data_IF_135525898304
#
_entry.id   IF_135525898304
#
_cell.length_a   1.000
_cell.length_b   1.000
_cell.length_c   1.000
_cell.angle_alpha   90.00
_cell.angle_beta   90.00
_cell.angle_gamma   90.00
#
_symmetry.space_group_name_H-M   'P 1'
#
loop_
_entity.id
_entity.type
_entity.pdbx_description
1 polymer ?
#
# COMPACT_ATOMS: atom_id res chain seq x y z
N UNK A 1 11.20 -11.56 -0.86
CA UNK A 1 10.03 -10.77 -1.90
C UNK A 1 9.95 -9.25 -1.79
N UNK A 2 10.11 -8.14 -2.81
CA UNK A 2 9.76 -6.97 -2.71
C UNK A 2 8.34 -7.01 -2.58
N UNK A 3 7.70 -6.19 -1.44
CA UNK A 3 6.31 -5.96 -1.19
C UNK A 3 5.62 -5.10 -1.89
N UNK A 4 4.43 -5.22 -2.05
CA UNK A 4 3.81 -4.07 -2.98
C UNK A 4 3.11 -3.08 -1.95
N UNK A 5 3.27 -1.74 -2.29
CA UNK A 5 2.95 -0.74 -1.41
C UNK A 5 1.72 -0.05 -1.97
N UNK A 6 1.08 0.40 -1.68
CA UNK A 6 0.03 1.07 -2.09
C UNK A 6 -0.44 2.83 -1.43
N UNK A 7 -1.31 3.47 -1.88
CA UNK A 7 -1.38 4.68 -0.93
C UNK A 7 -2.96 5.32 -1.76
N UNK A 8 -3.40 5.72 -1.03
CA UNK A 8 -5.33 6.35 -1.26
C UNK A 8 -4.57 7.61 -2.51
N UNK A 9 -5.62 7.51 -3.13
CA UNK A 9 -5.99 8.60 -4.73
C UNK A 9 -6.37 9.31 -4.15
N UNK A 10 -5.68 11.14 -3.66
CA UNK A 10 -6.85 11.95 -3.44
C UNK A 10 -8.04 12.51 -3.46
N UNK A 11 -8.42 11.77 -4.41
CA UNK A 11 -9.77 11.96 -4.83
C UNK A 11 -10.80 11.44 -3.92
N UNK A 12 -10.10 10.24 -3.24
CA UNK A 12 -10.69 9.30 -2.11
C UNK A 12 -11.10 9.41 -0.58
N UNK A 13 -9.76 10.77 -0.39
CA UNK A 13 -9.53 11.01 0.98
C UNK A 13 -10.81 10.96 1.86
N UNK A 14 -11.99 12.09 1.29
CA UNK A 14 -13.15 12.07 1.97
C UNK A 14 -14.00 11.07 2.55
N UNK A 15 -13.59 9.48 2.13
CA UNK A 15 -14.17 8.10 2.54
C UNK A 15 -13.66 7.45 3.01
N UNK A 16 -12.41 7.76 3.07
CA UNK A 16 -11.17 7.11 3.99
C UNK A 16 -10.65 7.86 4.61
N UNK A 17 -11.40 8.18 5.95
CA UNK A 17 -10.43 9.95 6.59
C UNK A 17 -9.30 9.19 7.40
N UNK A 18 -8.77 7.49 7.37
CA UNK A 18 -8.26 7.06 8.37
C UNK A 18 -6.37 6.96 7.52
N UNK A 19 -6.63 6.77 6.23
CA UNK A 19 -5.75 6.80 5.18
C UNK A 19 -5.13 8.29 4.89
N UNK A 20 -4.10 8.44 4.15
CA UNK A 20 -3.90 9.61 3.57
C UNK A 20 -2.91 9.54 2.23
N UNK A 21 -3.19 10.34 1.45
CA UNK A 21 -3.09 10.50 0.29
C UNK A 21 -1.20 10.85 -0.21
N UNK A 22 -0.97 10.93 1.36
CA UNK A 22 1.00 11.22 0.72
C UNK A 22 1.20 9.97 1.70
N UNK A 23 1.02 9.10 2.22
CA UNK A 23 1.59 8.11 2.98
C UNK A 23 1.28 6.69 1.80
N UNK A 24 2.93 6.02 1.51
CA UNK A 24 2.36 4.60 1.11
C UNK A 24 1.99 3.52 2.34
N UNK A 25 1.20 2.20 1.79
CA UNK A 25 1.00 1.64 2.59
C UNK A 25 1.43 0.23 2.48
N UNK A 26 1.85 -0.90 3.39
CA UNK A 26 1.95 -2.28 2.97
C UNK A 26 0.44 -2.88 2.45
N UNK A 27 0.84 -3.61 1.00
CA UNK A 27 -0.18 -4.34 1.05
C UNK A 27 -0.30 -5.35 1.65
N UNK A 28 -1.19 -6.12 2.47
CA UNK A 28 -1.36 -7.65 3.07
C UNK A 28 -2.01 -8.58 2.71
N UNK A 29 -1.88 -9.40 2.62
CA UNK A 29 -2.61 -10.42 2.12
C UNK A 29 -4.02 -10.70 2.93
N UNK A 30 -5.56 -10.72 2.19
CA UNK A 30 -6.78 -10.68 2.57
C UNK A 30 -6.72 -11.76 3.67
N UNK A 31 -5.94 -13.06 3.35
CA UNK A 31 -6.88 -14.17 4.07
C UNK A 31 -5.59 -14.80 3.99
N UNK A 32 -5.16 -15.82 5.08
CA UNK A 32 -4.00 -16.68 5.00
C UNK A 32 -4.13 -17.56 4.57
N UNK A 33 -2.89 -17.93 3.14
CA UNK A 33 -2.93 -18.91 2.22
C UNK A 33 -3.53 -18.13 0.46
N UNK A 34 -3.91 -16.86 1.01
CA UNK A 34 -4.71 -16.09 -0.66
C UNK A 34 -3.64 -15.27 -0.85
N UNK A 35 -3.74 -14.98 -2.28
CA UNK A 35 -2.72 -14.02 -2.76
C UNK A 35 -3.52 -12.63 -3.06
N UNK A 36 -2.61 -11.33 -3.15
CA UNK A 36 -2.50 -10.37 -2.85
C UNK A 36 -3.82 -9.35 -3.22
N UNK A 37 -4.64 -9.91 -4.17
CA UNK A 37 -5.75 -9.49 -4.65
C UNK A 37 -7.08 -10.26 -4.32
N UNK A 38 -8.05 -10.20 -3.92
CA UNK A 38 -9.36 -10.54 -3.98
C UNK A 38 -10.29 -9.74 -4.71
N UNK A 39 -11.52 -11.00 -4.93
CA UNK A 39 -12.64 -10.12 -5.57
C UNK A 39 -13.71 -10.54 -5.40
N UNK A 40 -14.96 -9.17 -4.93
CA UNK A 40 -16.01 -9.40 -3.98
C UNK A 40 -17.34 -9.91 -4.66
N UNK A 41 -18.46 -9.91 -4.22
CA UNK A 41 -19.39 -10.48 -5.27
C UNK A 41 -19.63 -9.49 -6.05
N UNK A 42 -19.72 -8.29 -5.88
CA UNK A 42 -19.80 -7.51 -7.38
C UNK A 42 -18.76 -7.32 -7.91
N UNK A 43 -17.59 -8.71 -8.69
CA UNK A 43 -16.79 -8.01 -9.14
C UNK A 43 -15.66 -7.24 -9.02
N UNK A 44 -15.49 -6.44 -7.97
CA UNK A 44 -14.61 -5.49 -7.43
C UNK A 44 -13.22 -5.74 -6.60
N UNK A 45 -12.15 -5.23 -6.72
CA UNK A 45 -10.99 -5.71 -7.12
C UNK A 45 -10.53 -5.33 -5.05
N UNK A 46 -10.73 -5.67 -4.00
CA UNK A 46 -10.14 -5.47 -2.79
C UNK A 46 -8.49 -5.43 -2.71
N UNK A 47 -8.24 -4.53 -1.93
CA UNK A 47 -7.00 -4.38 -1.08
C UNK A 47 -6.98 -4.44 0.17
N UNK A 48 -5.57 -4.93 1.12
CA UNK A 48 -5.52 -4.70 2.63
C UNK A 48 -4.85 -3.61 2.39
N UNK A 49 -4.84 -2.80 3.32
CA UNK A 49 -3.67 -2.02 3.52
C UNK A 49 -3.15 -2.25 5.30
N UNK A 50 -2.10 -3.02 5.34
CA UNK A 50 -1.67 -2.76 6.88
C UNK A 50 -1.15 -1.07 7.24
N UNK A 51 -2.02 -1.19 8.03
CA UNK A 51 -1.84 0.50 9.25
C UNK A 51 -1.27 0.38 10.49
N UNK A 52 -1.37 1.66 11.72
CA UNK A 52 -0.33 1.40 12.56
C UNK A 52 -1.81 1.08 13.54
N UNK A 53 -2.68 1.17 13.34
CA UNK A 53 -4.27 0.71 13.76
C UNK A 53 -4.61 -0.62 13.32
N UNK A 54 -4.16 -1.53 12.60
CA UNK A 54 -5.06 -2.63 12.20
C UNK A 54 -4.98 -2.93 10.74
N UNK A 55 -5.85 -3.62 9.96
CA UNK A 55 -6.01 -3.62 8.46
C UNK A 55 -7.38 -2.41 7.99
N UNK A 56 -6.71 -2.52 6.85
CA UNK A 56 -8.20 -1.24 6.03
C UNK A 56 -8.41 -1.99 5.03
N UNK A 57 -9.27 -2.63 4.72
CA UNK A 57 -9.47 -3.08 3.43
C UNK A 57 -10.56 -2.45 2.41
N UNK A 58 -10.06 -2.01 1.12
CA UNK A 58 -10.52 -1.06 0.15
C UNK A 58 -10.41 -1.18 -1.29
N UNK A 59 -11.29 -0.60 -1.96
CA UNK A 59 -11.20 -0.90 -3.53
C UNK A 59 -9.88 -0.60 -4.27
N UNK A 60 -9.34 -1.88 -4.82
CA UNK A 60 -8.23 -1.15 -5.70
C UNK A 60 -8.01 -0.26 -6.56
N UNK A 61 -9.26 0.46 -7.01
CA UNK A 61 -9.64 1.41 -8.22
C UNK A 61 -9.26 2.54 -7.40
N UNK A 62 -9.41 2.84 -6.22
CA UNK A 62 -9.12 3.81 -5.02
C UNK A 62 -7.57 4.00 -5.02
N UNK A 63 -6.81 3.10 -5.09
CA UNK A 63 -5.35 2.58 -5.24
C UNK A 63 -4.51 3.86 -5.89
N UNK A 64 -3.33 3.72 -5.51
CA UNK A 64 -2.09 4.05 -6.21
C UNK A 64 -1.42 2.69 -5.96
N UNK A 65 -0.47 2.35 -6.72
CA UNK A 65 0.58 1.27 -6.23
C UNK A 65 1.57 1.32 -6.58
N UNK A 66 2.60 0.63 -5.63
CA UNK A 66 4.01 0.81 -6.22
C UNK A 66 4.47 -0.64 -5.59
N UNK A 67 6.23 -1.10 -6.19
CA UNK A 67 7.00 -2.06 -5.88
C UNK A 67 7.33 -1.70 -4.43
N UNK A 68 7.25 -1.92 -3.07
CA UNK A 68 7.81 -1.35 -2.56
C UNK A 68 9.20 -1.81 -2.34
N UNK A 69 10.26 -0.39 -1.87
CA UNK A 69 11.59 0.14 -2.32
C UNK A 69 12.12 -1.42 -1.42
N UNK A 70 12.75 -1.99 -2.54
CA UNK A 70 13.76 -2.99 -1.53
C UNK A 70 14.64 -2.05 -0.69
N UNK A 71 14.92 -1.84 0.14
CA UNK A 71 15.77 -1.54 1.47
C UNK A 71 17.80 -1.72 1.30
N UNK A 72 17.63 -2.14 -0.11
CA UNK A 72 19.12 -2.59 -0.83
C UNK A 72 20.20 -1.20 -1.73
N UNK A 73 19.60 -0.19 -1.74
CA UNK A 73 19.96 1.12 -2.08
C UNK A 73 19.63 2.20 -1.19
N UNK A 74 20.01 1.63 0.34
CA UNK A 74 20.37 3.48 1.05
C UNK A 74 21.84 3.76 0.02
N UNK A 75 21.37 4.66 -0.49
CA UNK A 75 22.71 5.32 -1.22
C UNK A 75 23.75 5.64 -0.01
N UNK A 76 24.73 5.55 -0.06
CA UNK A 76 25.87 5.71 1.16
C UNK A 76 25.85 6.92 1.12
N UNK A 77 25.22 8.22 2.40
CA UNK A 77 25.57 9.49 2.34
C UNK A 77 27.02 9.83 2.21
N UNK A 78 27.42 10.13 0.41
CA UNK A 78 28.91 10.76 0.05
C UNK A 78 28.64 12.21 0.52
N UNK A 79 28.26 12.52 1.72
CA UNK A 79 29.01 13.69 2.05
C UNK A 79 30.51 13.74 2.78
N UNK A 80 31.16 14.81 2.27
CA UNK A 80 32.65 14.90 2.35
C UNK A 80 33.54 14.22 2.20
N UNK A 81 34.22 14.57 1.35
CA UNK A 81 35.69 14.48 1.41
C UNK A 81 35.91 15.86 0.30
N UNK A 82 37.00 16.61 1.41
CA UNK A 82 37.13 18.18 1.42
C UNK A 82 37.84 17.96 -0.14
#
# INVERSE_FOLDING_TARGET
MPGVQARLRSEHQRKYPELSPSRWYEVAPIFPGVTQRMVNMAGERLTRLGTTRGFVILRAEHLEFRPARDEVAAEPDTEAIA
#
